data_IF_802360181411
#
_entry.id   IF_802360181411
#
_cell.length_a   1.000
_cell.length_b   1.000
_cell.length_c   1.000
_cell.angle_alpha   90.00
_cell.angle_beta   90.00
_cell.angle_gamma   90.00
#
_symmetry.space_group_name_H-M   'P 1'
#
loop_
_entity.id
_entity.type
_entity.pdbx_description
1 polymer ?
#
# COMPACT_ATOMS: atom_id res chain seq x y z
N UNK A 1 -10.49 29.65 2.70
CA UNK A 1 -9.03 29.29 3.30
C UNK A 1 -8.92 28.28 3.05
N UNK A 2 -7.73 27.68 2.53
CA UNK A 2 -7.30 26.19 1.77
C UNK A 2 -7.11 25.75 3.16
N UNK A 3 -8.05 24.60 3.74
CA UNK A 3 -9.09 24.05 5.15
C UNK A 3 -7.71 23.52 5.44
N UNK A 4 -7.30 22.97 6.86
CA UNK A 4 -6.79 22.27 7.43
C UNK A 4 -5.97 21.00 7.22
N UNK A 5 -7.60 20.43 6.57
CA UNK A 5 -7.73 19.30 6.42
C UNK A 5 -6.68 18.90 4.54
N UNK A 6 -6.44 19.79 3.62
CA UNK A 6 -5.51 19.92 2.85
C UNK A 6 -4.19 19.88 2.89
N UNK A 7 -3.56 21.28 4.24
CA UNK A 7 -2.19 20.72 4.53
C UNK A 7 -1.57 19.68 4.88
N UNK A 8 -2.81 18.93 5.99
CA UNK A 8 -2.60 17.91 6.38
C UNK A 8 -2.00 16.65 5.38
N UNK A 9 -2.98 16.28 4.30
CA UNK A 9 -2.79 15.55 3.51
C UNK A 9 -1.31 15.74 2.42
N UNK A 10 -1.20 17.39 2.21
CA UNK A 10 0.48 17.34 1.83
C UNK A 10 1.43 16.52 2.78
N UNK A 11 1.35 17.58 4.29
CA UNK A 11 2.45 16.91 4.39
C UNK A 11 2.46 15.41 4.97
N UNK A 12 1.28 14.60 5.15
CA UNK A 12 1.26 13.25 5.14
C UNK A 12 2.01 12.80 4.11
N UNK A 13 1.41 13.08 2.60
CA UNK A 13 2.16 12.44 1.36
C UNK A 13 3.65 12.88 1.25
N UNK A 14 3.92 13.89 1.46
CA UNK A 14 5.56 14.06 1.48
C UNK A 14 6.15 13.45 2.73
N UNK A 15 5.47 12.68 3.83
CA UNK A 15 5.99 12.11 4.79
C UNK A 15 5.90 10.38 4.22
N UNK A 16 5.07 9.77 3.79
CA UNK A 16 5.32 8.90 2.87
C UNK A 16 6.24 8.88 1.66
N UNK A 17 5.96 9.70 1.10
CA UNK A 17 7.30 9.56 0.25
C UNK A 17 8.55 9.68 0.16
N UNK A 18 9.00 10.18 1.48
CA UNK A 18 9.80 9.97 1.94
C UNK A 18 10.44 9.16 2.62
N UNK A 19 9.41 8.01 2.76
CA UNK A 19 9.80 6.15 3.30
C UNK A 19 9.47 5.41 1.94
N UNK A 20 9.09 5.64 1.16
CA UNK A 20 9.14 4.87 -0.22
C UNK A 20 10.73 4.94 -0.43
N UNK A 21 11.12 4.07 -1.52
CA UNK A 21 12.75 3.50 -2.00
C UNK A 21 12.77 4.86 -3.14
N UNK A 22 11.81 5.32 -3.81
CA UNK A 22 11.95 6.34 -4.71
C UNK A 22 10.56 7.21 -4.75
N UNK A 23 11.07 8.81 -4.49
CA UNK A 23 10.19 9.82 -4.34
C UNK A 23 8.78 9.52 -5.44
N UNK A 24 8.93 8.91 -6.53
CA UNK A 24 8.28 8.95 -7.82
C UNK A 24 7.27 7.32 -7.68
N UNK A 25 7.75 6.73 -6.45
CA UNK A 25 6.53 5.52 -6.12
C UNK A 25 5.75 6.65 -5.71
N UNK A 26 5.45 7.64 -4.81
CA UNK A 26 4.28 8.46 -4.40
C UNK A 26 4.05 9.60 -5.34
N UNK A 27 3.45 9.79 -6.65
CA UNK A 27 3.51 11.02 -7.45
C UNK A 27 2.52 11.49 -7.74
N UNK A 28 1.57 11.98 -6.34
CA UNK A 28 0.35 12.77 -6.56
C UNK A 28 0.83 14.19 -6.56
N UNK A 29 1.61 14.57 -6.28
CA UNK A 29 1.87 15.95 -6.05
C UNK A 29 2.58 16.50 -6.89
N UNK A 30 3.51 15.42 -7.52
CA UNK A 30 4.50 16.03 -8.90
C UNK A 30 4.37 15.00 -9.82
N UNK A 31 3.22 14.72 -10.33
CA UNK A 31 2.80 13.25 -11.62
C UNK A 31 4.32 13.46 -12.17
N UNK A 32 5.20 12.27 -12.03
CA UNK A 32 6.16 12.14 -13.35
C UNK A 32 5.12 12.09 -14.93
N UNK A 33 4.20 11.49 -14.93
CA UNK A 33 3.14 11.52 -16.27
C UNK A 33 2.62 12.75 -16.61
N UNK A 34 3.40 13.17 -17.09
CA UNK A 34 3.31 14.76 -18.06
C UNK A 34 2.21 14.24 -19.02
N UNK A 35 0.91 13.62 -18.87
CA UNK A 35 -0.14 13.59 -20.04
C UNK A 35 -0.21 15.26 -20.47
N UNK A 36 0.16 14.93 -22.17
CA UNK A 36 0.08 16.51 -22.83
C UNK A 36 -1.66 16.96 -22.57
N UNK A 37 -2.70 16.33 -21.66
CA UNK A 37 -3.49 16.83 -21.06
C UNK A 37 -3.71 17.62 -19.87
N UNK A 38 -4.21 18.84 -19.61
CA UNK A 38 -4.12 19.64 -18.63
C UNK A 38 -5.65 18.75 -17.72
N UNK A 39 -6.12 17.89 -17.83
CA UNK A 39 -7.65 17.31 -17.26
C UNK A 39 -7.64 15.75 -17.25
N UNK A 40 -7.94 15.46 -16.63
CA UNK A 40 -8.42 13.77 -15.84
C UNK A 40 -10.07 13.57 -15.97
N UNK A 41 -10.07 12.58 -16.71
CA UNK A 41 -11.46 11.94 -16.96
C UNK A 41 -11.19 11.17 -15.61
N UNK A 42 -11.91 11.54 -14.63
CA UNK A 42 -12.84 10.55 -13.96
C UNK A 42 -13.88 10.14 -13.67
N UNK A 43 -15.15 8.95 -14.29
CA UNK A 43 -16.37 8.72 -14.01
C UNK A 43 -16.77 9.66 -15.53
N UNK A 44 -17.96 10.60 -14.82
CA UNK A 44 -18.52 11.48 -15.65
C UNK A 44 -18.13 12.58 -15.81
N UNK A 45 -17.21 12.90 -14.67
CA UNK A 45 -16.44 14.45 -14.31
C UNK A 45 -14.92 14.52 -15.02
N UNK A 46 -14.97 15.98 -15.38
CA UNK A 46 -12.93 16.15 -15.73
C UNK A 46 -12.86 17.45 -14.64
N UNK A 47 -11.61 16.93 -14.37
CA UNK A 47 -10.95 17.43 -13.62
C UNK A 47 -9.64 17.94 -14.02
N UNK A 48 -9.22 19.12 -13.59
CA UNK A 48 -8.16 19.31 -13.61
C UNK A 48 -7.03 18.80 -13.22
N UNK A 49 -6.17 18.93 -13.07
CA UNK A 49 -4.63 18.08 -12.33
C UNK A 49 -4.60 18.74 -10.93
N UNK A 50 -4.98 20.18 -10.80
CA UNK A 50 -5.36 21.31 -9.71
C UNK A 50 -6.05 20.60 -8.83
N UNK A 51 -7.43 20.59 -9.25
CA UNK A 51 -8.81 19.92 -8.39
C UNK A 51 -8.63 18.55 -7.82
N UNK A 52 -7.89 17.92 -8.77
CA UNK A 52 -7.47 16.05 -8.62
C UNK A 52 -6.79 16.19 -7.91
N UNK A 53 -5.93 16.88 -7.19
CA UNK A 53 -4.78 17.11 -5.77
C UNK A 53 -5.29 17.24 -5.08
N UNK A 54 -6.25 18.80 -5.14
CA UNK A 54 -6.74 19.21 -3.95
C UNK A 54 -7.73 18.25 -3.51
N UNK A 55 -8.30 17.67 -4.42
CA UNK A 55 -9.46 16.34 -3.35
C UNK A 55 -8.68 15.13 -3.02
N UNK A 56 -7.52 14.72 -3.60
CA UNK A 56 -6.85 13.92 -2.73
C UNK A 56 -6.32 14.25 -1.55
N UNK A 57 -5.75 15.33 -1.44
CA UNK A 57 -5.19 15.53 -0.42
C UNK A 57 -6.57 16.39 1.19
N UNK A 58 -7.15 16.33 0.45
CA UNK A 58 -8.54 17.03 1.43
C UNK A 58 -8.84 15.58 1.44
N UNK A 59 -9.38 14.39 1.06
CA UNK A 59 -9.81 13.42 1.62
C UNK A 59 -8.40 12.73 2.92
N UNK A 60 -7.30 12.52 2.05
CA UNK A 60 -6.27 12.06 2.75
C UNK A 60 -6.27 12.83 4.33
N UNK A 61 -6.63 13.87 4.34
CA UNK A 61 -6.64 15.18 5.22
C UNK A 61 -7.60 15.03 6.32
N UNK A 62 -8.74 14.34 5.83
CA UNK A 62 -9.65 14.08 6.45
C UNK A 62 -10.01 12.65 7.21
N UNK A 63 -9.31 11.67 6.54
CA UNK A 63 -9.29 10.01 6.59
C UNK A 63 -8.48 9.09 6.76
N UNK A 64 -7.43 9.85 6.53
CA UNK A 64 -5.88 9.14 6.94
C UNK A 64 -6.15 7.96 8.23
N UNK A 65 -5.99 9.19 9.28
CA UNK A 65 -5.96 7.99 10.29
C UNK A 65 -6.60 6.98 10.49
N UNK A 66 -7.82 6.82 10.03
CA UNK A 66 -8.70 5.68 10.29
C UNK A 66 -8.47 4.29 9.51
N UNK A 67 -8.26 5.12 8.09
CA UNK A 67 -7.18 4.08 6.90
C UNK A 67 -6.19 3.46 7.85
N UNK A 68 -5.27 4.28 8.34
CA UNK A 68 -3.44 3.71 9.08
C UNK A 68 -4.31 2.78 10.10
N UNK A 69 -5.21 3.47 10.92
CA UNK A 69 -5.90 2.16 12.07
C UNK A 69 -6.48 1.12 11.90
N UNK A 70 -6.89 0.66 10.74
CA UNK A 70 -7.34 0.00 10.22
C UNK A 70 -6.19 -0.97 9.70
N UNK A 71 -5.05 -0.58 8.87
CA UNK A 71 -3.62 -1.49 8.38
C UNK A 71 -2.91 -1.90 9.68
N UNK A 72 -2.85 -0.73 10.34
CA UNK A 72 -2.07 -0.64 12.07
C UNK A 72 -2.66 -2.03 12.84
N UNK A 73 -4.19 -2.63 12.69
CA UNK A 73 -4.74 -3.65 13.27
C UNK A 73 -3.98 -4.89 12.47
N UNK A 74 -4.37 -4.72 11.57
CA UNK A 74 -3.81 -5.84 10.31
C UNK A 74 -2.10 -5.99 10.52
N UNK A 75 -0.98 -5.29 10.65
CA UNK A 75 -0.19 -5.39 11.00
C UNK A 75 0.25 -5.80 12.44
N UNK A 76 -0.75 -5.50 13.64
CA UNK A 76 -0.57 -6.18 14.44
C UNK A 76 -0.89 -7.68 14.76
N UNK A 77 -1.78 -8.38 14.03
CA UNK A 77 -1.90 -9.74 13.92
C UNK A 77 -1.19 -10.21 13.32
N UNK A 78 -0.69 -9.93 12.53
CA UNK A 78 0.56 -10.15 11.50
C UNK A 78 2.12 -10.35 12.57
N UNK A 79 1.81 -9.57 13.50
CA UNK A 79 2.78 -9.57 14.89
C UNK A 79 2.47 -10.59 15.98
N UNK A 80 1.41 -10.92 15.63
CA UNK A 80 0.73 -12.22 17.08
C UNK A 80 1.33 -13.48 16.36
N UNK A 81 1.19 -13.64 15.00
CA UNK A 81 1.85 -14.78 14.58
C UNK A 81 3.38 -15.33 15.40
N UNK A 82 3.89 -14.50 15.74
CA UNK A 82 5.25 -14.34 15.99
C UNK A 82 5.64 -14.52 17.69
N UNK A 83 6.21 -14.67 18.44
CA UNK A 83 6.71 -14.21 19.37
C UNK A 83 7.39 -13.18 19.73
N UNK A 84 6.97 -12.80 20.90
CA UNK A 84 7.39 -10.92 20.95
C UNK A 84 8.93 -10.61 20.36
N UNK A 85 9.85 -11.63 20.75
CA UNK A 85 11.13 -11.45 20.47
C UNK A 85 11.54 -11.66 19.38
N UNK A 86 10.63 -12.42 18.21
CA UNK A 86 11.33 -12.33 16.86
C UNK A 86 10.32 -10.80 16.03
N UNK A 87 9.49 -9.78 16.72
CA UNK A 87 9.12 -9.05 16.02
C UNK A 87 9.93 -8.32 15.85
N UNK A 88 9.50 -7.77 14.33
CA UNK A 88 10.78 -6.57 13.97
C UNK A 88 10.17 -5.48 14.38
N UNK A 89 10.85 -4.25 14.07
CA UNK A 89 10.07 -3.26 14.56
C UNK A 89 9.67 -2.60 13.08
N UNK A 90 8.49 -3.07 12.56
CA UNK A 90 7.74 -2.31 11.23
C UNK A 90 6.44 -1.23 11.26
N UNK A 91 6.50 -0.40 10.55
CA UNK A 91 5.30 0.61 10.64
C UNK A 91 4.61 0.35 9.72
N UNK A 92 3.32 0.14 9.18
CA UNK A 92 2.60 0.93 7.87
C UNK A 92 1.67 1.78 7.46
N UNK A 93 1.69 1.96 6.25
CA UNK A 93 0.66 3.37 6.09
C UNK A 93 0.03 2.84 4.75
N UNK A 94 -0.70 3.83 4.38
CA UNK A 94 -1.71 4.27 3.27
C UNK A 94 -0.98 4.75 2.66
N UNK A 95 -1.15 4.49 1.20
CA UNK A 95 -0.57 5.32 0.22
C UNK A 95 -1.00 5.47 -0.88
N UNK A 96 -1.56 6.17 -1.93
CA UNK A 96 -1.91 6.31 -3.83
C UNK A 96 -0.24 6.09 -3.98
N UNK A 97 -0.29 4.94 -4.59
CA UNK A 97 1.08 4.46 -5.47
C UNK A 97 1.03 5.21 -6.51
N UNK A 98 1.85 5.17 -7.35
CA UNK A 98 1.85 5.62 -8.89
C UNK A 98 1.72 4.34 -9.69
N UNK A 99 0.51 4.80 -10.41
CA UNK A 99 -0.08 3.69 -11.84
C UNK A 99 0.81 3.13 -12.70
N UNK A 100 1.73 3.90 -12.50
CA UNK A 100 2.95 3.04 -13.33
C UNK A 100 3.95 1.74 -12.94
N UNK A 101 3.67 1.69 -11.48
CA UNK A 101 4.31 1.04 -10.94
C UNK A 101 3.66 -0.66 -11.00
N UNK A 102 2.65 -0.75 -10.95
CA UNK A 102 1.39 -1.65 -11.06
C UNK A 102 1.61 -2.64 -9.71
N UNK A 103 1.86 -1.88 -8.55
CA UNK A 103 1.97 -3.10 -7.61
C UNK A 103 1.12 -2.12 -6.17
N UNK A 104 0.79 -3.04 -5.30
CA UNK A 104 -0.44 -2.83 -4.51
C UNK A 104 -0.26 -2.65 -3.06
N UNK A 105 0.88 -2.85 -2.91
CA UNK A 105 2.17 -2.78 -1.91
C UNK A 105 3.29 -2.59 -1.97
N UNK A 106 3.69 -2.25 -0.92
CA UNK A 106 5.25 -2.33 -1.08
C UNK A 106 5.89 -2.16 0.49
N UNK A 107 7.18 -3.23 0.72
CA UNK A 107 7.85 -2.82 2.01
C UNK A 107 9.69 -2.47 1.58
N UNK A 108 9.74 -1.27 2.65
CA UNK A 108 11.13 -0.80 2.23
C UNK A 108 11.94 -1.13 3.30
N UNK A 109 12.54 -2.54 3.31
CA UNK A 109 13.10 -2.70 4.08
C UNK A 109 14.76 -2.12 4.84
N UNK A 110 15.23 -1.40 3.76
CA UNK A 110 16.09 -0.33 3.92
C UNK A 110 16.26 0.73 5.12
N UNK A 111 15.02 0.57 5.53
CA UNK A 111 14.73 2.37 6.61
C UNK A 111 14.34 1.34 7.67
N UNK A 112 14.76 2.12 9.08
CA UNK A 112 14.36 2.14 10.68
C UNK A 112 13.67 2.93 11.13
N UNK A 113 12.36 2.34 11.30
CA UNK A 113 11.96 1.41 11.54
C UNK A 113 11.69 0.78 9.70
N UNK A 114 11.57 -0.56 9.54
CA UNK A 114 11.10 -1.07 8.13
C UNK A 114 9.53 -0.66 8.05
N UNK A 115 9.23 -0.01 6.86
CA UNK A 115 7.73 0.47 6.49
C UNK A 115 7.72 -0.04 5.45
N UNK A 116 5.64 -0.73 5.52
CA UNK A 116 5.46 -1.02 4.74
C UNK A 116 4.44 0.28 4.22
N UNK A 117 4.11 0.08 2.93
CA UNK A 117 3.38 1.06 1.92
C UNK A 117 2.19 0.32 1.47
N UNK A 118 1.12 0.87 1.77
CA UNK A 118 -0.11 0.08 0.99
C UNK A 118 -0.45 0.66 0.61
N UNK A 119 -1.41 0.85 -0.85
CA UNK A 119 -2.37 1.39 -1.92
C UNK A 119 -3.87 0.61 -1.84
N UNK A 120 -4.37 1.19 -0.77
CA UNK A 120 -5.48 0.86 -0.23
C UNK A 120 -6.98 0.66 -1.27
N UNK A 121 -6.22 1.64 -2.06
CA UNK A 121 -6.93 2.21 -3.53
C UNK A 121 -7.16 1.00 -4.22
N UNK A 122 -6.06 0.90 -4.76
CA UNK A 122 -6.16 -0.74 -5.63
C UNK A 122 -6.77 -1.95 -5.69
N UNK A 123 -6.88 -2.37 -4.29
CA UNK A 123 -8.16 -3.23 -3.81
C UNK A 123 -8.95 -3.15 -3.01
N UNK A 124 -10.06 -4.38 -2.87
CA UNK A 124 -10.98 -4.97 -2.32
C UNK A 124 -10.73 -4.25 -0.93
N UNK A 125 -11.31 -3.42 0.16
CA UNK A 125 -10.64 -3.54 1.29
C UNK A 125 -10.96 -4.91 2.28
N UNK A 126 -11.75 -5.67 1.65
CA UNK A 126 -11.61 -7.33 1.88
C UNK A 126 -10.24 -7.85 1.60
N UNK A 127 -9.69 -7.62 0.85
CA UNK A 127 -8.46 -7.91 0.50
C UNK A 127 -7.19 -7.40 1.45
N UNK A 128 -7.27 -6.38 1.94
CA UNK A 128 -6.14 -5.54 2.26
C UNK A 128 -5.06 -6.45 3.37
N UNK A 129 -6.08 -7.04 4.15
CA UNK A 129 -4.87 -8.09 4.90
C UNK A 129 -4.17 -9.49 4.25
N UNK A 130 -4.45 -9.69 3.13
CA UNK A 130 -3.69 -10.55 2.28
C UNK A 130 -2.42 -9.89 1.92
N UNK A 131 -2.96 -8.71 1.22
CA UNK A 131 -1.21 -7.74 1.20
C UNK A 131 -0.50 -7.00 2.30
N UNK A 132 -1.07 -7.12 3.29
CA UNK A 132 -0.26 -6.33 4.43
C UNK A 132 -0.03 -7.57 5.07
N UNK A 133 0.20 -9.07 5.20
CA UNK A 133 0.51 -10.08 4.91
C UNK A 133 1.81 -10.94 4.49
N UNK A 134 1.07 -10.19 2.53
CA UNK A 134 2.13 -9.92 1.89
C UNK A 134 3.74 -9.73 2.20
N UNK A 135 3.44 -8.31 2.47
CA UNK A 135 4.26 -6.90 2.52
C UNK A 135 5.41 -7.39 4.31
N UNK A 136 4.52 -7.93 5.17
CA UNK A 136 4.63 -8.15 6.40
C UNK A 136 6.23 -9.37 6.40
N UNK A 137 5.48 -10.31 5.55
CA UNK A 137 6.75 -11.63 5.26
C UNK A 137 8.12 -11.47 4.73
N UNK A 138 8.26 -10.03 3.68
CA UNK A 138 9.34 -9.52 3.44
C UNK A 138 9.79 -8.66 4.47
N UNK A 139 8.97 -7.55 5.21
CA UNK A 139 9.34 -7.22 6.65
C UNK A 139 10.10 -7.83 7.52
N UNK A 140 9.47 -8.76 7.86
CA UNK A 140 9.84 -9.91 9.08
C UNK A 140 11.24 -10.42 8.57
N UNK A 141 11.10 -11.07 6.95
CA UNK A 141 12.49 -11.66 6.63
C UNK A 141 13.83 -10.89 6.59
N UNK A 142 13.18 -9.76 6.64
CA UNK A 142 14.63 -8.14 6.15
C UNK A 142 15.16 -8.33 4.74
N UNK A 143 14.95 -8.90 3.96
CA UNK A 143 15.15 -9.44 2.70
C UNK A 143 13.75 -9.56 1.32
N UNK A 144 14.59 -8.77 -0.21
CA UNK A 144 13.26 -8.66 -0.88
C UNK A 144 13.18 -10.11 -1.30
N UNK A 145 12.36 -10.57 -2.51
CA UNK A 145 12.34 -11.63 -2.91
C UNK A 145 11.52 -12.75 -2.20
N UNK A 146 11.17 -13.92 -3.17
CA UNK A 146 10.52 -14.79 -3.45
C UNK A 146 10.75 -15.68 -3.24
N UNK A 147 11.70 -15.93 -2.35
CA UNK A 147 12.26 -17.11 -1.91
C UNK A 147 11.49 -18.18 -1.26
N UNK A 148 12.60 -19.94 -0.95
CA UNK A 148 11.58 -20.59 0.31
C UNK A 148 11.11 -20.01 1.75
N UNK A 149 12.82 -19.29 2.03
CA UNK A 149 12.08 -18.03 3.58
C UNK A 149 11.00 -17.81 3.53
N UNK A 150 10.75 -16.88 2.58
CA UNK A 150 9.74 -15.76 2.73
C UNK A 150 8.33 -16.69 2.45
N UNK A 151 8.50 -17.35 1.23
CA UNK A 151 7.53 -18.79 1.24
C UNK A 151 6.57 -19.30 2.32
N UNK A 152 7.66 -19.61 3.58
CA UNK A 152 7.38 -20.52 4.97
C UNK A 152 7.01 -19.45 5.84
N UNK A 153 7.46 -18.04 5.67
CA UNK A 153 7.12 -17.03 6.62
C UNK A 153 5.30 -16.77 6.35
N UNK A 154 5.18 -16.37 4.78
CA UNK A 154 3.91 -16.13 4.31
C UNK A 154 2.89 -17.37 4.76
N UNK A 155 3.27 -18.79 4.43
CA UNK A 155 2.62 -19.79 5.34
C UNK A 155 2.12 -19.61 6.08
N UNK A 156 3.25 -19.67 6.97
CA UNK A 156 3.46 -19.19 8.70
C UNK A 156 1.94 -18.62 8.90
N UNK A 157 2.34 -17.13 8.38
CA UNK A 157 1.12 -15.70 8.34
C UNK A 157 -0.52 -16.30 7.93
N UNK A 158 -0.66 -17.00 6.97
CA UNK A 158 -1.84 -17.34 6.10
C UNK A 158 -2.59 -17.94 7.20
N UNK A 159 -2.30 -19.27 8.16
CA UNK A 159 -2.78 -20.08 8.84
C UNK A 159 -3.07 -19.63 9.88
N UNK A 160 -1.63 -18.95 10.54
CA UNK A 160 -2.42 -18.08 11.63
C UNK A 160 -3.34 -16.68 11.56
N UNK A 161 -3.79 -16.30 10.72
CA UNK A 161 -4.97 -15.10 9.98
C UNK A 161 -6.07 -15.79 9.34
N UNK A 162 -5.87 -17.32 9.11
CA UNK A 162 -6.97 -17.82 8.70
C UNK A 162 -7.50 -17.56 6.87
N UNK A 163 -6.06 -17.45 6.23
CA UNK A 163 -5.83 -17.02 4.71
C UNK A 163 -5.32 -18.03 4.15
N UNK A 164 -5.93 -18.52 2.87
CA UNK A 164 -5.36 -19.37 2.16
C UNK A 164 -3.92 -19.28 2.32
N UNK A 165 -3.50 -20.19 2.35
CA UNK A 165 -2.01 -19.97 1.72
C UNK A 165 -1.35 -20.04 0.22
N UNK A 166 -0.54 -19.68 -0.02
CA UNK A 166 0.11 -19.51 -1.40
C UNK A 166 0.34 -21.09 -1.78
N UNK A 167 -0.27 -21.06 -2.83
CA UNK A 167 0.08 -22.51 -3.89
C UNK A 167 1.63 -22.38 -5.07
N UNK A 168 2.32 -23.11 -4.99
CA UNK A 168 3.46 -22.56 -6.39
C UNK A 168 4.09 -24.22 -6.55
N UNK A 169 4.83 -24.42 -7.28
CA UNK A 169 5.86 -24.97 -8.04
C UNK A 169 7.01 -24.27 -7.76
N UNK A 170 8.23 -25.58 -7.89
CA UNK A 170 9.52 -24.81 -7.21
C UNK A 170 9.98 -24.14 -8.26
N UNK A 171 9.45 -24.54 -9.81
CA UNK A 171 9.93 -23.68 -11.21
C UNK A 171 9.33 -22.64 -10.83
N UNK A 172 8.77 -22.17 -10.56
CA UNK A 172 7.31 -20.81 -10.81
C UNK A 172 6.60 -20.11 -9.42
N UNK A 173 7.76 -20.57 -8.46
CA UNK A 173 8.19 -19.97 -7.02
C UNK A 173 7.67 -18.44 -6.80
N UNK A 174 8.62 -17.77 -7.73
CA UNK A 174 8.74 -16.53 -7.51
C UNK A 174 7.87 -15.55 -7.95
N UNK A 175 7.11 -16.01 -9.38
CA UNK A 175 6.04 -15.21 -9.85
C UNK A 175 4.89 -15.47 -9.30
N UNK A 176 4.33 -16.80 -9.27
CA UNK A 176 3.79 -17.31 -8.05
C UNK A 176 3.82 -16.68 -6.50
N UNK A 177 4.52 -16.55 -6.37
CA UNK A 177 4.36 -15.83 -4.65
C UNK A 177 4.35 -14.05 -4.77
N UNK A 178 5.03 -14.05 -6.16
CA UNK A 178 4.71 -12.59 -6.53
C UNK A 178 3.48 -11.76 -6.80
N UNK A 179 2.79 -12.73 -7.11
CA UNK A 179 1.38 -12.35 -7.72
C UNK A 179 0.28 -13.30 -6.49
N UNK A 180 0.82 -13.75 -5.32
CA UNK A 180 -0.02 -13.94 -3.80
C UNK A 180 -0.13 -12.47 -2.94
N UNK A 181 -1.05 -12.35 -2.76
CA UNK A 181 -2.57 -12.80 -2.71
C UNK A 181 -3.51 -12.10 -3.94
N UNK A 182 -4.41 -13.11 -4.37
CA UNK A 182 -5.30 -12.91 -5.32
C UNK A 182 -6.18 -12.14 -5.30
N UNK A 183 -6.00 -10.81 -5.52
CA UNK A 183 -6.67 -9.81 -4.51
C UNK A 183 -7.76 -9.33 -6.06
N UNK A 184 -9.21 -8.99 -5.56
CA UNK A 184 -9.64 -8.11 -6.64
C UNK A 184 -9.16 -6.48 -7.24
N UNK A 185 -8.71 -6.44 -8.02
CA UNK A 185 -8.48 -5.13 -8.41
C UNK A 185 -9.34 -4.54 -8.46
N UNK A 186 -9.64 -2.80 -8.28
CA UNK A 186 -10.50 -1.74 -8.08
C UNK A 186 -10.10 -1.07 -9.87
N UNK A 187 -10.95 -0.99 -10.48
CA UNK A 187 -11.35 -0.46 -11.54
C UNK A 187 -10.56 0.54 -11.69
N UNK A 188 -10.80 1.42 -10.61
CA UNK A 188 -9.99 2.99 -10.23
C UNK A 188 -9.33 3.37 -8.76
N UNK A 189 -8.30 2.79 -8.98
CA UNK A 189 -7.88 2.87 -7.70
C UNK A 189 -7.99 4.54 -6.95
N UNK A 190 -8.04 5.67 -7.55
CA UNK A 190 -7.51 6.69 -7.14
C UNK A 190 -9.47 6.83 -7.03
N UNK A 191 -10.49 6.58 -7.01
CA UNK A 191 -11.79 7.10 -6.43
C UNK A 191 -11.40 6.93 -4.96
N UNK A 192 -11.37 5.68 -4.72
CA UNK A 192 -10.76 5.51 -3.16
C UNK A 192 -10.34 7.10 -2.80
N UNK A 193 -9.34 7.24 -2.76
CA UNK A 193 -8.60 8.50 -2.57
C UNK A 193 -8.70 9.83 -2.88
N UNK A 194 -10.13 10.21 -3.67
CA UNK A 194 -10.65 11.04 -4.13
C UNK A 194 -12.42 11.00 -3.03
N UNK A 195 -12.54 9.67 -2.72
CA UNK A 195 -13.65 9.92 -1.37
C UNK A 195 -14.94 9.42 -2.37
N UNK A 196 -14.59 8.62 -3.72
CA UNK A 196 -15.84 8.07 -4.18
C UNK A 196 -15.91 6.73 -4.39
N UNK A 197 -15.49 5.98 -3.62
CA UNK A 197 -15.69 4.40 -3.69
C UNK A 197 -15.59 3.96 -1.81
#
# INVERSE_FOLDING_TARGET
MLNDAYTRGVEYLKMVQRLALQPEMVDVLEPTFTILSTTLRMSDREFTLQEYRISICNWIGQNIYTVNAQLNTYLQVCHECFHPQERRNIRIFAVPLSHSLGIDGFCNILINPTTILIDVGRVAPNDWLGIVAHEYAHAHLGLSGHNYQFANILCHLCLGLGLEPPTWETTTMESSLRSWPYCQSTTNPLAFWIGEA
#
